data_IF_544565517397
#
_entry.id   IF_544565517397
#
_cell.length_a   1.000
_cell.length_b   1.000
_cell.length_c   1.000
_cell.angle_alpha   90.00
_cell.angle_beta   90.00
_cell.angle_gamma   90.00
#
_symmetry.space_group_name_H-M   'P 1'
#
loop_
_entity.id
_entity.type
_entity.pdbx_description
1 polymer ?
#
# COMPACT_ATOMS: atom_id res chain seq x y z
N UNK A 1 -7.80 23.93 17.69
CA UNK A 1 -7.57 22.96 18.55
C UNK A 1 -7.75 21.40 17.05
N UNK A 2 -6.93 21.23 16.97
CA UNK A 2 -7.49 19.85 15.78
C UNK A 2 -7.67 18.71 16.36
N UNK A 3 -8.73 18.09 16.26
CA UNK A 3 -9.70 16.76 16.25
C UNK A 3 -8.12 15.71 16.90
N UNK A 4 -8.07 15.39 17.96
CA UNK A 4 -6.94 14.24 17.56
C UNK A 4 -7.69 13.41 18.66
N UNK A 5 -7.50 12.12 18.12
CA UNK A 5 -7.99 11.03 18.36
C UNK A 5 -7.17 10.35 19.58
N UNK A 6 -7.83 9.00 20.36
CA UNK A 6 -7.09 8.78 21.73
C UNK A 6 -6.38 8.19 21.80
N UNK A 7 -5.66 7.41 20.40
CA UNK A 7 -4.89 7.19 19.93
C UNK A 7 -3.49 7.70 19.05
N UNK A 8 -4.04 8.90 19.61
CA UNK A 8 -3.06 10.35 19.19
C UNK A 8 -2.47 9.86 17.48
N UNK A 9 -3.52 10.32 16.51
CA UNK A 9 -3.46 10.72 15.36
C UNK A 9 -4.72 11.53 15.51
N UNK A 10 -4.34 12.70 14.05
CA UNK A 10 -5.37 13.31 14.00
C UNK A 10 -6.94 12.44 13.49
N UNK A 11 -7.72 12.64 13.71
CA UNK A 11 -9.05 11.32 13.33
C UNK A 11 -9.27 11.27 12.16
N UNK A 12 -8.89 11.88 10.61
CA UNK A 12 -8.69 11.75 9.56
C UNK A 12 -7.30 10.74 9.58
N UNK A 13 -6.60 10.57 10.01
CA UNK A 13 -5.36 10.09 10.09
C UNK A 13 -5.23 8.70 10.62
N UNK A 14 -6.28 7.83 11.64
CA UNK A 14 -6.69 7.51 12.54
C UNK A 14 -7.75 6.23 11.52
N UNK A 15 -6.75 5.05 11.33
CA UNK A 15 -7.24 3.79 10.73
C UNK A 15 -8.45 3.07 11.58
N UNK A 16 -8.71 3.56 12.76
CA UNK A 16 -9.54 2.88 13.57
C UNK A 16 -10.97 3.87 13.50
N UNK A 17 -10.27 5.11 14.11
CA UNK A 17 -11.30 5.94 13.96
C UNK A 17 -12.12 6.38 12.84
N UNK A 18 -11.28 6.49 11.82
CA UNK A 18 -12.00 6.80 10.40
C UNK A 18 -11.21 5.47 9.41
N UNK A 19 -12.37 4.15 10.00
CA UNK A 19 -11.74 2.99 9.29
C UNK A 19 -11.93 3.43 7.37
N UNK A 20 -11.37 2.69 7.24
CA UNK A 20 -11.94 2.59 4.80
C UNK A 20 -12.96 2.24 5.06
N UNK A 21 -13.70 3.21 5.04
CA UNK A 21 -15.71 2.68 4.41
C UNK A 21 -15.38 1.75 3.29
N UNK A 22 -16.05 0.48 3.74
CA UNK A 22 -16.58 -0.45 2.13
C UNK A 22 -17.95 -0.15 2.58
N UNK A 23 -17.87 0.26 0.75
CA UNK A 23 -19.74 0.67 1.08
C UNK A 23 -20.33 -1.26 0.51
N UNK A 24 -20.92 -1.13 1.67
CA UNK A 24 -21.48 -2.62 1.70
C UNK A 24 -22.12 -2.82 0.00
N UNK A 25 -22.30 -4.00 -0.45
CA UNK A 25 -22.54 -4.03 -1.83
C UNK A 25 -24.51 -3.90 -1.57
N UNK A 26 -25.02 -3.02 -2.55
CA UNK A 26 -26.73 -2.62 -2.51
C UNK A 26 -26.94 -4.02 -3.49
N UNK A 27 -28.04 -4.94 -2.27
CA UNK A 27 -28.37 -5.82 -2.88
C UNK A 27 -29.30 -5.80 -4.13
N UNK A 28 -28.90 -6.28 -5.29
CA UNK A 28 -29.19 -6.18 -6.85
C UNK A 28 -31.10 -6.25 -6.68
N UNK A 29 -31.92 -5.26 -6.03
CA UNK A 29 -33.22 -5.83 -6.37
C UNK A 29 -33.52 -6.36 -8.01
N UNK A 30 -33.90 -7.28 -7.56
CA UNK A 30 -34.29 -8.47 -8.93
C UNK A 30 -35.35 -7.36 -9.67
N UNK A 31 -35.20 -7.49 -11.13
CA UNK A 31 -36.25 -6.94 -11.61
C UNK A 31 -37.47 -7.43 -12.32
N UNK A 32 -38.63 -6.97 -11.75
CA UNK A 32 -40.13 -7.34 -12.00
C UNK A 32 -40.26 -8.28 -13.67
N UNK A 33 -41.10 -9.56 -13.92
CA UNK A 33 -40.98 -9.71 -14.92
C UNK A 33 -42.02 -8.95 -15.76
N UNK A 34 -42.02 -8.47 -16.85
CA UNK A 34 -42.22 -7.96 -17.60
C UNK A 34 -43.18 -8.94 -18.92
N UNK A 35 -44.77 -8.59 -18.61
CA UNK A 35 -45.31 -9.52 -19.32
C UNK A 35 -45.33 -9.14 -20.61
N UNK A 36 -45.35 -10.21 -21.54
CA UNK A 36 -45.04 -10.32 -22.89
C UNK A 36 -46.74 -10.42 -23.55
N UNK A 37 -46.87 -9.36 -24.33
CA UNK A 37 -48.05 -9.18 -25.08
C UNK A 37 -48.11 -10.20 -26.43
N UNK A 38 -48.90 -11.23 -26.44
CA UNK A 38 -48.68 -12.17 -27.95
C UNK A 38 -50.27 -11.46 -28.57
N UNK A 39 -49.68 -11.16 -29.85
CA UNK A 39 -50.58 -10.54 -30.88
C UNK A 39 -50.10 -11.55 -31.91
N UNK A 40 -51.36 -12.81 -32.21
CA UNK A 40 -51.41 -13.21 -33.34
C UNK A 40 -52.01 -12.20 -34.61
N UNK A 41 -51.05 -12.10 -35.60
CA UNK A 41 -51.53 -11.60 -37.00
C UNK A 41 -50.79 -12.98 -37.96
N UNK A 42 -51.47 -13.51 -38.76
CA UNK A 42 -51.21 -14.38 -40.44
C UNK A 42 -50.94 -13.37 -41.35
N UNK A 43 -50.11 -13.13 -41.77
CA UNK A 43 -49.87 -12.74 -42.80
C UNK A 43 -48.41 -12.83 -43.53
N UNK A 44 -47.91 -13.61 -44.40
CA UNK A 44 -46.96 -13.57 -45.47
C UNK A 44 -45.71 -13.07 -45.44
N UNK A 45 -44.42 -13.45 -45.60
CA UNK A 45 -43.12 -12.98 -45.89
C UNK A 45 -42.76 -12.39 -47.17
N UNK A 46 -41.55 -11.88 -47.06
CA UNK A 46 -40.34 -12.12 -47.69
C UNK A 46 -38.97 -12.25 -46.93
N UNK A 47 -38.18 -12.61 -47.25
CA UNK A 47 -37.25 -13.31 -46.52
C UNK A 47 -35.97 -11.74 -46.50
N UNK A 48 -34.58 -12.44 -45.49
CA UNK A 48 -33.97 -11.36 -44.39
C UNK A 48 -33.50 -10.44 -45.24
N UNK A 49 -33.08 -9.00 -44.27
CA UNK A 49 -31.64 -8.87 -44.79
C UNK A 49 -31.02 -8.73 -43.39
N UNK A 50 -29.62 -8.78 -43.61
CA UNK A 50 -28.44 -9.38 -42.81
C UNK A 50 -28.80 -8.63 -41.98
N UNK A 51 -29.35 -8.67 -40.45
CA UNK A 51 -28.64 -8.32 -38.98
C UNK A 51 -27.42 -8.39 -38.93
N UNK A 52 -26.43 -7.83 -38.48
CA UNK A 52 -25.18 -7.71 -38.03
C UNK A 52 -25.75 -7.35 -36.60
N UNK A 53 -26.08 -8.43 -35.94
CA UNK A 53 -26.09 -8.83 -34.51
C UNK A 53 -24.09 -8.53 -33.49
N UNK A 54 -24.52 -7.47 -33.63
CA UNK A 54 -23.37 -7.59 -33.34
C UNK A 54 -23.28 -8.32 -31.79
N UNK A 55 -22.20 -9.50 -31.61
CA UNK A 55 -22.28 -10.25 -30.75
C UNK A 55 -21.82 -9.00 -28.97
N UNK A 56 -22.92 -8.58 -28.75
CA UNK A 56 -22.55 -7.78 -27.12
C UNK A 56 -21.25 -8.71 -26.83
N UNK A 57 -19.94 -7.91 -26.88
CA UNK A 57 -19.16 -8.95 -26.24
C UNK A 57 -19.64 -8.36 -24.65
N UNK A 58 -18.82 -9.51 -23.50
CA UNK A 58 -19.69 -9.87 -22.57
C UNK A 58 -19.10 -8.20 -22.08
N UNK A 59 -20.16 -8.04 -21.52
CA UNK A 59 -19.87 -6.52 -20.61
C UNK A 59 -18.49 -7.10 -20.06
N UNK A 60 -17.73 -5.46 -20.02
CA UNK A 60 -16.51 -5.45 -19.36
C UNK A 60 -17.06 -5.52 -17.90
N UNK A 61 -16.53 -6.35 -17.04
CA UNK A 61 -17.16 -6.47 -15.61
C UNK A 61 -16.65 -4.72 -15.01
N UNK A 62 -17.72 -4.26 -14.42
CA UNK A 62 -18.07 -2.67 -13.82
C UNK A 62 -16.58 -2.26 -12.60
N UNK A 63 -15.94 -1.89 -13.08
CA UNK A 63 -14.94 -1.37 -12.30
C UNK A 63 -14.94 -0.68 -10.95
N UNK A 64 -14.59 -1.35 -9.86
CA UNK A 64 -15.12 -0.60 -8.51
C UNK A 64 -14.99 0.57 -8.94
N UNK A 65 -15.65 1.67 -7.96
CA UNK A 65 -15.05 3.17 -7.27
C UNK A 65 -13.82 3.53 -7.49
N UNK A 66 -13.27 4.16 -8.28
CA UNK A 66 -11.49 4.61 -8.00
C UNK A 66 -11.20 4.95 -6.25
N UNK A 67 -10.22 4.80 -5.65
CA UNK A 67 -9.88 5.10 -4.67
C UNK A 67 -8.95 6.29 -4.97
N UNK A 68 -9.38 7.71 -4.37
CA UNK A 68 -8.49 8.14 -4.66
C UNK A 68 -7.24 8.18 -4.37
N UNK A 69 -6.29 8.01 -5.27
CA UNK A 69 -5.02 7.87 -4.45
C UNK A 69 -4.12 8.82 -3.54
N UNK A 70 -4.98 10.40 -3.72
CA UNK A 70 -3.59 11.70 -2.97
C UNK A 70 -4.21 11.32 -1.70
N UNK A 71 -5.45 10.48 -1.72
CA UNK A 71 -5.84 10.15 0.14
C UNK A 71 -5.47 9.23 0.75
N UNK A 72 -4.71 8.24 0.22
CA UNK A 72 -3.59 7.31 0.78
C UNK A 72 -2.74 7.27 1.08
N UNK A 73 -2.02 6.78 1.97
CA UNK A 73 -0.36 6.78 2.76
C UNK A 73 -0.25 5.73 2.33
N UNK A 74 1.12 6.02 2.43
CA UNK A 74 2.56 5.29 2.44
C UNK A 74 3.14 4.80 3.76
N UNK A 75 3.52 3.41 3.75
CA UNK A 75 3.69 3.17 4.86
C UNK A 75 5.14 1.89 4.83
N UNK A 76 6.51 2.94 5.31
CA UNK A 76 7.75 2.56 5.76
C UNK A 76 8.20 1.61 6.66
N UNK A 77 8.28 0.42 6.87
CA UNK A 77 8.49 -0.43 8.28
C UNK A 77 9.77 -0.50 8.28
N UNK A 78 10.39 -0.23 9.67
CA UNK A 78 11.78 -0.56 9.26
C UNK A 78 12.41 -0.81 11.05
N UNK A 79 13.45 -1.44 11.19
CA UNK A 79 13.93 -1.69 12.52
C UNK A 79 14.01 -0.33 13.25
N UNK A 80 13.62 0.08 14.78
CA UNK A 80 14.06 0.73 15.67
C UNK A 80 15.44 1.40 15.74
N UNK A 81 16.25 0.49 15.62
CA UNK A 81 17.89 1.01 15.16
C UNK A 81 18.59 1.88 14.17
N UNK A 82 17.90 1.39 12.62
CA UNK A 82 18.02 2.25 11.74
C UNK A 82 17.36 3.57 11.87
N UNK A 83 16.60 4.07 12.51
CA UNK A 83 16.25 5.69 13.08
C UNK A 83 17.45 6.36 13.09
N UNK A 84 18.59 6.12 13.94
CA UNK A 84 19.62 6.47 14.32
C UNK A 84 19.77 7.38 12.87
N UNK A 85 20.62 6.36 11.80
CA UNK A 85 20.80 6.87 10.23
C UNK A 85 20.20 7.57 9.72
N UNK A 86 18.70 7.02 9.80
CA UNK A 86 17.65 7.77 9.13
C UNK A 86 17.50 9.28 9.95
N UNK A 87 17.47 9.29 10.55
CA UNK A 87 17.13 11.16 11.45
C UNK A 87 18.67 11.75 11.33
N UNK A 88 19.81 11.28 11.24
CA UNK A 88 20.79 11.97 11.23
C UNK A 88 21.05 12.62 9.89
N UNK A 89 20.37 11.77 8.57
CA UNK A 89 20.62 11.95 7.40
C UNK A 89 19.39 13.20 6.82
N UNK A 90 18.62 13.30 7.75
CA UNK A 90 17.32 13.56 7.52
C UNK A 90 16.31 13.20 6.97
N UNK A 91 16.33 11.92 5.90
CA UNK A 91 15.79 11.47 4.87
C UNK A 91 16.17 9.74 5.08
N UNK A 92 15.08 9.41 4.56
CA UNK A 92 14.74 7.45 3.98
C UNK A 92 15.24 7.73 2.98
N UNK A 93 16.52 6.74 3.01
CA UNK A 93 17.40 6.60 1.71
C UNK A 93 16.81 5.39 0.74
N UNK A 94 17.38 5.17 -0.66
CA UNK A 94 17.05 4.37 -1.18
C UNK A 94 17.97 3.04 -0.84
N UNK A 95 18.10 2.11 -1.14
CA UNK A 95 18.37 0.82 -0.18
C UNK A 95 19.67 0.61 -1.37
N UNK A 96 20.31 1.23 -2.03
CA UNK A 96 21.23 1.09 -2.63
C UNK A 96 22.57 2.42 -1.95
N UNK A 97 21.87 3.21 -1.29
CA UNK A 97 22.03 4.17 -0.75
C UNK A 97 22.08 4.66 0.47
N UNK A 98 21.42 3.40 1.44
CA UNK A 98 21.26 3.55 2.71
C UNK A 98 22.05 1.70 3.17
N UNK A 99 22.93 2.30 4.59
CA UNK A 99 23.37 1.16 5.26
C UNK A 99 22.85 0.82 6.54
N UNK A 100 21.67 0.40 6.42
CA UNK A 100 21.27 0.00 8.13
C UNK A 100 21.69 -1.03 8.92
N UNK A 101 21.69 -0.58 10.42
CA UNK A 101 22.32 -1.37 11.53
C UNK A 101 21.43 -2.65 11.29
N UNK A 102 20.24 -2.70 11.09
CA UNK A 102 19.62 -4.06 11.00
C UNK A 102 18.80 -3.92 9.51
N UNK A 103 19.43 -4.98 8.50
CA UNK A 103 18.92 -5.34 7.01
C UNK A 103 18.10 -6.35 7.43
N UNK A 104 16.93 -6.14 7.03
CA UNK A 104 15.93 -6.94 7.16
C UNK A 104 16.14 -7.88 5.83
N UNK A 105 16.20 -7.27 4.63
CA UNK A 105 16.51 -8.01 2.97
C UNK A 105 17.90 -9.23 3.30
N UNK A 106 17.01 -10.37 2.94
CA UNK A 106 18.35 -11.20 2.42
C UNK A 106 19.10 -10.63 1.33
N UNK A 107 20.38 -11.11 1.18
CA UNK A 107 21.25 -10.73 0.13
C UNK A 107 20.51 -11.11 -1.46
N UNK A 108 20.18 -12.21 -1.18
CA UNK A 108 19.23 -12.49 -2.80
C UNK A 108 18.59 -11.43 -2.92
N UNK A 109 17.53 -11.06 -1.93
CA UNK A 109 16.23 -10.32 -2.24
C UNK A 109 17.00 -8.97 -2.43
N UNK A 110 18.50 -8.66 -1.93
CA UNK A 110 19.06 -6.94 -2.17
C UNK A 110 18.99 -6.97 -3.58
N UNK A 111 20.02 -8.25 -4.49
CA UNK A 111 20.48 -8.52 -5.88
C UNK A 111 19.27 -8.58 -7.09
N UNK A 112 18.26 -9.03 -6.55
CA UNK A 112 16.91 -8.92 -7.52
C UNK A 112 16.88 -7.63 -7.60
N UNK A 113 16.56 -7.23 -6.24
CA UNK A 113 16.02 -5.71 -6.36
C UNK A 113 16.89 -4.43 -7.27
N UNK A 114 18.53 -5.23 -7.20
CA UNK A 114 19.43 -4.01 -8.02
C UNK A 114 19.19 -4.43 -9.34
N UNK A 115 19.01 -5.88 -9.66
CA UNK A 115 18.43 -5.88 -11.37
C UNK A 115 17.49 -5.76 -11.80
N UNK A 116 16.47 -5.67 -10.94
CA UNK A 116 15.02 -5.26 -10.95
C UNK A 116 14.70 -3.94 -11.68
N UNK A 117 14.19 -3.89 -13.17
CA UNK A 117 14.08 -2.55 -13.58
C UNK A 117 12.73 -1.43 -13.05
N UNK A 118 13.16 -0.35 -12.97
CA UNK A 118 11.77 0.35 -12.82
C UNK A 118 11.62 1.32 -13.85
N UNK A 119 10.67 1.18 -14.47
CA UNK A 119 9.87 2.17 -15.08
C UNK A 119 10.56 3.66 -15.27
N UNK A 120 11.11 3.70 -14.50
CA UNK A 120 11.73 5.48 -14.96
C UNK A 120 13.92 5.13 -15.73
N UNK A 121 13.94 3.75 -15.95
CA UNK A 121 15.42 2.98 -16.31
C UNK A 121 15.59 2.73 -15.34
N UNK A 122 15.85 3.39 -13.95
CA UNK A 122 16.92 2.79 -12.97
C UNK A 122 16.66 1.93 -12.26
N UNK A 123 16.84 1.04 -11.22
CA UNK A 123 17.18 -0.17 -10.67
C UNK A 123 15.84 -0.04 -9.56
N UNK A 124 15.18 -1.22 -9.13
CA UNK A 124 13.81 -1.16 -8.27
C UNK A 124 14.91 -0.89 -6.99
N UNK A 125 16.11 -1.11 -6.18
CA UNK A 125 16.99 -0.62 -5.41
C UNK A 125 17.23 0.61 -4.78
N UNK A 126 17.40 1.76 -6.31
CA UNK A 126 17.44 2.35 -6.64
C UNK A 126 16.43 3.22 -5.92
N UNK A 127 15.30 3.06 -5.70
CA UNK A 127 14.01 3.92 -4.76
C UNK A 127 13.59 3.56 -3.56
N UNK A 128 13.05 4.43 -2.46
CA UNK A 128 12.55 3.95 -1.31
C UNK A 128 11.47 3.60 -1.47
N UNK A 129 11.19 2.24 -0.37
CA UNK A 129 10.15 1.62 -1.04
C UNK A 129 8.87 1.64 0.53
N UNK A 130 7.58 1.78 0.26
CA UNK A 130 6.55 2.02 0.44
C UNK A 130 5.68 0.84 0.19
N UNK A 131 4.98 -0.04 1.22
CA UNK A 131 3.52 -0.11 1.07
C UNK A 131 2.36 0.44 1.15
N UNK A 132 1.39 0.25 0.44
CA UNK A 132 -0.07 0.82 0.49
C UNK A 132 -1.10 0.31 1.62
N UNK A 133 -0.49 -0.47 2.28
CA UNK A 133 -1.55 -1.17 3.53
C UNK A 133 -0.48 -1.36 4.54
N UNK A 134 -1.17 -0.93 5.92
CA UNK A 134 -0.16 -1.46 7.31
C UNK A 134 -0.66 -2.19 7.42
N UNK A 135 -1.23 -3.10 6.82
CA UNK A 135 -1.06 -4.90 6.63
C UNK A 135 -0.26 -5.71 5.70
N UNK A 136 0.41 -5.01 4.59
CA UNK A 136 1.13 -5.64 3.66
C UNK A 136 1.43 -6.45 4.24
N UNK A 137 1.66 -7.36 2.93
CA UNK A 137 2.14 -9.05 3.07
C UNK A 137 3.30 -8.77 3.39
N UNK A 138 4.70 -8.11 3.02
CA UNK A 138 5.96 -7.79 3.56
C UNK A 138 5.71 -7.86 4.99
N UNK A 139 5.21 -6.46 4.92
CA UNK A 139 5.15 -6.40 6.95
C UNK A 139 4.57 -7.51 7.59
N UNK A 140 3.47 -8.01 7.31
CA UNK A 140 2.82 -8.90 8.03
C UNK A 140 3.98 -10.10 8.27
N UNK A 141 4.36 -10.49 7.14
CA UNK A 141 5.55 -12.01 7.34
C UNK A 141 6.66 -11.32 8.26
N UNK A 142 7.24 -10.06 8.01
CA UNK A 142 8.20 -9.31 9.29
C UNK A 142 7.65 -9.82 10.23
N UNK A 143 6.36 -9.52 10.56
CA UNK A 143 5.68 -9.36 12.22
C UNK A 143 5.23 -11.01 12.91
N UNK A 144 5.49 -11.89 11.69
CA UNK A 144 5.37 -13.51 11.87
C UNK A 144 6.61 -13.96 12.07
N UNK A 145 7.48 -13.24 12.48
CA UNK A 145 9.10 -13.98 12.53
C UNK A 145 10.22 -13.92 11.05
N UNK A 146 9.35 -13.55 9.76
CA UNK A 146 10.47 -13.47 8.67
C UNK A 146 11.50 -15.06 8.36
N UNK A 147 9.94 -15.44 8.08
CA UNK A 147 10.82 -17.03 7.16
C UNK A 147 11.45 -17.04 6.30
N UNK A 148 10.78 -16.25 5.13
CA UNK A 148 10.73 -17.07 4.09
C UNK A 148 12.37 -16.56 3.29
N UNK A 149 12.20 -16.86 2.15
CA UNK A 149 13.96 -16.93 2.00
C UNK A 149 14.22 -15.37 1.76
N UNK A 150 13.23 -14.79 1.27
CA UNK A 150 13.62 -12.65 1.10
C UNK A 150 14.33 -12.37 2.46
N UNK A 151 13.87 -12.89 3.43
CA UNK A 151 14.63 -12.24 4.91
C UNK A 151 16.01 -12.66 5.16
N UNK A 152 16.76 -11.71 5.95
CA UNK A 152 18.11 -11.84 6.23
C UNK A 152 17.92 -12.81 7.51
N UNK A 153 18.59 -13.17 7.91
CA UNK A 153 19.37 -14.18 9.34
C UNK A 153 18.85 -12.80 10.55
N UNK A 154 19.01 -11.59 9.96
CA UNK A 154 18.93 -10.28 10.90
C UNK A 154 17.36 -10.03 11.44
N UNK A 155 16.64 -10.34 10.22
CA UNK A 155 14.89 -10.53 10.36
C UNK A 155 14.47 -11.47 11.34
N UNK A 156 15.11 -12.29 11.13
CA UNK A 156 14.39 -13.80 11.66
C UNK A 156 14.70 -13.74 13.25
N UNK A 157 15.74 -12.72 13.55
CA UNK A 157 16.20 -12.74 15.23
C UNK A 157 15.25 -11.61 15.63
N UNK A 158 14.88 -10.69 15.12
CA UNK A 158 14.01 -9.49 15.74
C UNK A 158 12.34 -9.67 15.51
N UNK A 159 11.76 -8.77 16.45
CA UNK A 159 10.29 -8.83 17.24
C UNK A 159 9.70 -7.83 16.21
N UNK A 160 8.41 -7.81 15.97
CA UNK A 160 7.58 -6.92 15.65
C UNK A 160 7.40 -5.74 16.39
N UNK A 161 7.53 -5.91 17.71
CA UNK A 161 7.70 -4.80 18.88
C UNK A 161 8.84 -4.16 19.04
N UNK A 162 10.47 -4.48 18.02
CA UNK A 162 11.54 -4.09 17.75
C UNK A 162 11.12 -2.98 16.34
N UNK A 163 10.27 -3.14 15.66
CA UNK A 163 9.89 -2.30 14.32
C UNK A 163 9.26 -0.87 14.39
N UNK A 164 9.23 0.10 13.73
CA UNK A 164 8.06 1.28 13.18
C UNK A 164 8.16 1.74 12.62
N UNK A 165 6.94 2.00 11.99
CA UNK A 165 6.34 2.64 10.58
C UNK A 165 6.09 4.07 10.68
N UNK A 166 6.82 4.19 9.42
CA UNK A 166 6.86 5.90 8.84
C UNK A 166 5.78 5.87 8.24
N UNK A 167 5.13 7.11 7.98
CA UNK A 167 4.19 7.41 7.04
C UNK A 167 4.00 8.62 6.44
N UNK A 168 3.88 8.11 5.57
CA UNK A 168 3.76 9.54 4.19
C UNK A 168 2.54 9.79 3.59
N UNK A 169 1.77 10.76 3.79
CA UNK A 169 0.74 10.43 3.05
C UNK A 169 1.54 10.58 0.95
N UNK A 170 0.63 9.90 0.67
CA UNK A 170 0.93 9.79 -0.81
C UNK A 170 0.86 11.31 -1.75
N UNK A 171 0.39 12.10 -1.31
CA UNK A 171 0.13 13.29 -2.07
C UNK A 171 1.89 14.08 -1.43
N UNK A 172 2.57 13.24 -0.40
CA UNK A 172 3.80 14.22 -0.85
C UNK A 172 5.02 13.39 -1.51
N UNK A 173 4.01 12.60 -2.63
CA UNK A 173 5.32 12.53 -3.76
C UNK A 173 4.80 12.92 -4.80
N UNK A 174 5.58 13.65 -5.77
CA UNK A 174 5.84 14.10 -6.83
C UNK A 174 5.07 13.18 -7.84
N UNK A 175 4.84 13.67 -9.39
CA UNK A 175 4.38 13.16 -10.46
C UNK A 175 4.98 11.82 -10.67
N UNK A 176 6.31 11.92 -10.29
CA UNK A 176 7.60 10.52 -10.77
C UNK A 176 7.31 9.32 -9.73
N UNK A 177 5.83 9.34 -8.70
CA UNK A 177 5.61 7.78 -7.98
C UNK A 177 5.49 6.90 -9.11
N UNK A 178 5.84 5.54 -8.55
CA UNK A 178 5.82 4.72 -9.16
C UNK A 178 4.95 3.90 -7.96
N UNK A 179 4.13 2.83 -8.78
CA UNK A 179 3.26 2.07 -7.92
C UNK A 179 3.18 0.60 -8.71
N UNK A 180 3.71 -0.44 -7.97
CA UNK A 180 4.05 -1.61 -8.56
C UNK A 180 2.52 -2.68 -7.91
N UNK A 181 1.81 -3.03 -8.79
CA UNK A 181 1.04 -4.13 -8.26
C UNK A 181 0.96 -5.24 -7.15
N UNK A 182 2.48 -5.79 -7.37
CA UNK A 182 2.59 -6.85 -6.26
C UNK A 182 4.35 -5.98 -6.12
N UNK A 183 5.12 -6.63 -5.70
CA UNK A 183 6.65 -6.74 -5.43
C UNK A 183 7.15 -6.17 -6.96
N UNK A 184 7.83 -5.15 -6.80
CA UNK A 184 8.58 -4.32 -7.56
C UNK A 184 9.61 -5.37 -8.78
N UNK A 185 10.51 -6.16 -7.63
CA UNK A 185 10.98 -7.60 -8.12
C UNK A 185 10.23 -8.86 -8.43
N UNK A 186 9.14 -8.90 -8.63
CA UNK A 186 8.39 -10.05 -9.06
C UNK A 186 8.30 -10.01 -10.90
N UNK A 187 8.60 -11.31 -11.63
CA UNK A 187 8.89 -11.42 -12.95
C UNK A 187 7.22 -10.24 -14.00
N UNK A 188 6.51 -10.90 -13.36
CA UNK A 188 5.20 -10.26 -13.87
C UNK A 188 4.26 -9.32 -13.13
N UNK A 189 5.36 -8.40 -12.48
CA UNK A 189 4.82 -6.87 -11.70
C UNK A 189 4.68 -6.02 -13.04
N UNK A 190 3.01 -5.43 -12.97
CA UNK A 190 2.57 -4.64 -13.71
C UNK A 190 2.66 -2.76 -12.82
N UNK A 191 3.93 -2.16 -13.69
CA UNK A 191 3.91 -0.65 -12.91
C UNK A 191 2.96 0.24 -13.26
N UNK A 192 2.64 1.74 -13.12
CA UNK A 192 1.98 2.57 -12.86
C UNK A 192 2.57 4.08 -12.27
N UNK A 193 3.27 4.71 -13.29
CA UNK A 193 3.92 6.18 -13.04
C UNK A 193 2.79 7.02 -13.01
N UNK A 194 3.17 7.98 -11.76
CA UNK A 194 2.18 8.72 -11.08
C UNK A 194 0.51 8.51 -10.88
N UNK A 195 -0.02 9.52 -10.51
CA UNK A 195 -0.94 9.23 -9.30
C UNK A 195 -1.91 9.16 -10.25
N UNK A 196 -2.16 9.31 -11.61
CA UNK A 196 -3.83 8.86 -12.37
C UNK A 196 -3.78 7.75 -13.22
N UNK A 197 -2.38 7.06 -13.17
CA UNK A 197 -2.49 5.55 -13.38
C UNK A 197 -2.32 5.01 -12.42
N UNK A 198 -1.73 5.24 -11.19
CA UNK A 198 -1.86 4.51 -10.23
C UNK A 198 -3.10 4.26 -9.08
N UNK A 199 -4.25 5.53 -9.65
CA UNK A 199 -5.36 4.78 -9.41
C UNK A 199 -6.13 4.27 -9.88
N UNK A 200 -5.90 4.36 -11.38
CA UNK A 200 -5.89 2.87 -12.61
C UNK A 200 -5.99 1.70 -12.09
N UNK A 201 -4.56 1.52 -11.83
CA UNK A 201 -3.94 0.21 -11.49
C UNK A 201 -4.43 -0.42 -10.10
N UNK A 202 -4.62 0.43 -8.88
CA UNK A 202 -5.42 0.27 -7.60
C UNK A 202 -6.68 -0.73 -8.31
N UNK A 203 -7.97 0.18 -8.76
CA UNK A 203 -9.07 -0.09 -8.94
C UNK A 203 -9.05 -1.19 -9.63
N UNK A 204 -7.91 -1.80 -10.72
CA UNK A 204 -7.75 -3.17 -10.69
C UNK A 204 -7.64 -3.74 -9.88
N UNK A 205 -6.77 -4.13 -9.11
CA UNK A 205 -6.19 -4.81 -8.36
C UNK A 205 -7.08 -4.77 -6.97
N UNK A 206 -8.29 -3.42 -7.06
CA UNK A 206 -9.16 -3.97 -5.79
C UNK A 206 -10.34 -5.59 -5.86
N UNK A 207 -10.31 -6.19 -7.28
CA UNK A 207 -11.28 -6.97 -7.65
C UNK A 207 -10.25 -8.40 -6.73
N UNK A 208 -8.92 -8.37 -6.55
CA UNK A 208 -8.31 -9.65 -6.23
C UNK A 208 -7.50 -9.58 -5.01
N UNK A 209 -6.93 -7.86 -4.58
CA UNK A 209 -6.63 -7.76 -3.42
C UNK A 209 -7.16 -5.91 -3.00
N UNK A 210 -8.51 -6.30 -2.35
CA UNK A 210 -9.02 -5.08 -1.98
C UNK A 210 -8.28 -4.37 -0.83
N UNK A 211 -7.45 -4.70 -0.37
CA UNK A 211 -6.95 -4.31 1.10
C UNK A 211 -5.29 -3.70 0.80
N UNK A 212 -5.01 -3.84 -0.52
CA UNK A 212 -3.92 -3.54 -0.96
C UNK A 212 -2.68 -4.35 -0.44
N UNK A 213 -2.74 -5.22 -0.01
CA UNK A 213 -1.72 -6.22 0.57
C UNK A 213 -0.60 -6.10 -0.30
N UNK A 214 -0.42 -6.25 -1.33
CA UNK A 214 0.88 -6.43 -2.11
C UNK A 214 1.43 -5.45 -3.39
N UNK A 215 0.15 -4.45 -2.91
CA UNK A 215 0.88 -3.58 -3.60
C UNK A 215 2.15 -2.40 -3.10
N UNK A 216 3.20 -1.87 -4.22
CA UNK A 216 3.98 -1.72 -3.45
C UNK A 216 4.43 -0.01 -4.26
N UNK A 217 4.86 1.14 -3.71
CA UNK A 217 5.14 2.57 -4.21
C UNK A 217 7.00 2.55 -4.08
N UNK A 218 7.56 2.96 -5.14
CA UNK A 218 8.45 3.73 -5.34
C UNK A 218 8.36 4.78 -5.27
N UNK A 219 9.14 5.14 -4.21
CA UNK A 219 9.43 6.96 -4.61
C UNK A 219 11.19 7.25 -4.46
N UNK A 220 11.40 8.62 -4.96
CA UNK A 220 12.52 8.72 -5.26
C UNK A 220 13.58 8.23 -4.42
N UNK A 221 14.80 8.34 -5.09
CA UNK A 221 16.05 7.90 -4.23
C UNK A 221 16.35 8.55 -3.13
N UNK A 222 15.67 9.72 -2.11
CA UNK A 222 15.46 10.03 -0.82
C UNK A 222 14.19 10.19 -0.65
N UNK A 223 13.29 9.97 0.53
CA UNK A 223 12.23 10.51 0.73
C UNK A 223 12.80 11.71 2.32
N UNK A 224 13.05 12.77 2.51
CA UNK A 224 12.65 14.03 3.26
C UNK A 224 12.34 13.58 4.65
N UNK A 225 12.47 13.64 5.32
CA UNK A 225 11.78 13.42 6.80
C UNK A 225 11.18 13.91 7.59
N UNK A 226 11.01 15.19 6.54
CA UNK A 226 10.18 15.90 7.17
C UNK A 226 8.52 15.99 6.21
N UNK A 227 8.90 14.58 5.15
CA UNK A 227 7.57 14.41 4.46
C UNK A 227 6.74 13.40 5.47
N UNK A 228 7.32 12.94 6.48
CA UNK A 228 6.60 11.87 7.64
C UNK A 228 5.73 12.51 8.33
N UNK A 229 4.46 12.38 7.97
CA UNK A 229 3.29 12.61 9.05
C UNK A 229 3.47 12.00 10.12
N UNK A 230 3.29 10.47 10.60
CA UNK A 230 3.43 10.32 11.92
C UNK A 230 4.32 8.95 11.32
N UNK A 231 5.02 8.65 12.63
CA UNK A 231 5.94 7.60 13.19
C UNK A 231 4.97 6.83 14.57
N UNK A 232 4.28 5.62 13.94
CA UNK A 232 3.61 4.50 14.23
C UNK A 232 4.65 4.12 15.02
N UNK A 233 4.62 3.36 16.03
CA UNK A 233 5.18 2.53 17.56
C UNK A 233 4.63 1.45 17.98
N UNK A 234 5.41 0.47 18.69
CA UNK A 234 4.50 -0.71 19.52
C UNK A 234 4.16 0.00 20.67
N UNK A 235 5.11 0.39 21.34
CA UNK A 235 4.72 1.15 23.00
C UNK A 235 5.09 2.45 23.12
N UNK A 236 5.06 2.90 24.33
CA UNK A 236 5.28 3.81 25.16
C UNK A 236 7.09 4.30 25.28
N UNK A 237 7.61 2.96 25.31
CA UNK A 237 9.24 2.78 25.63
C UNK A 237 9.56 3.29 24.60
N UNK A 238 9.01 2.56 23.29
CA UNK A 238 9.70 3.10 22.13
C UNK A 238 9.35 4.29 21.55
N UNK A 239 8.19 4.67 21.97
CA UNK A 239 7.82 6.43 21.44
C UNK A 239 8.87 7.07 22.31
N UNK A 240 9.16 6.81 23.48
CA UNK A 240 10.69 7.69 23.85
C UNK A 240 11.49 8.37 23.25
N UNK A 241 12.13 6.68 22.99
CA UNK A 241 13.19 6.39 22.38
C UNK A 241 13.36 7.29 21.25
N UNK A 242 12.18 6.70 20.27
CA UNK A 242 12.13 7.73 18.50
C UNK A 242 11.84 9.11 19.17
N UNK A 243 11.47 9.90 19.84
CA UNK A 243 11.10 11.64 20.83
C UNK A 243 12.46 11.31 21.13
N UNK A 244 12.92 11.14 21.92
CA UNK A 244 15.12 11.35 22.30
C UNK A 244 15.41 11.16 21.09
N UNK A 245 15.58 10.50 20.14
CA UNK A 245 16.24 10.75 19.09
C UNK A 245 16.22 11.72 17.78
N UNK A 246 14.38 12.01 17.87
CA UNK A 246 13.93 13.37 16.66
C UNK A 246 14.35 14.79 17.89
N UNK A 247 14.59 14.49 19.21
CA UNK A 247 14.81 16.24 19.68
C UNK A 247 16.15 16.65 19.35
N UNK A 248 17.09 15.69 18.55
CA UNK A 248 18.48 16.08 18.25
C UNK A 248 18.36 17.16 16.89
N UNK A 249 17.31 16.70 15.57
CA UNK A 249 17.29 17.34 14.56
C UNK A 249 16.36 18.44 14.63
N UNK A 250 17.08 19.84 14.73
CA UNK A 250 16.13 21.05 14.79
C UNK A 250 14.84 21.00 13.86
N UNK A 251 14.35 21.53 13.82
CA UNK A 251 12.93 21.43 12.57
C UNK A 251 12.09 21.25 13.14
N UNK A 252 10.82 20.74 12.16
CA UNK A 252 9.51 20.32 12.65
C UNK A 252 9.85 18.95 12.64
N UNK A 253 9.87 17.96 14.11
CA UNK A 253 9.59 16.59 13.85
C UNK A 253 8.47 15.93 13.26
N UNK A 254 8.42 14.71 12.86
CA UNK A 254 7.21 14.22 12.50
C UNK A 254 6.37 13.41 13.94
N UNK A 255 5.03 13.51 13.94
CA UNK A 255 4.13 13.07 15.27
C UNK A 255 5.03 11.94 15.67
N UNK A 256 5.27 11.43 16.84
CA UNK A 256 5.19 10.18 17.30
C UNK A 256 3.77 9.72 17.80
N UNK A 257 3.44 7.98 17.51
CA UNK A 257 1.72 7.79 18.35
C UNK A 257 1.84 6.53 18.14
N UNK A 258 1.74 6.10 19.82
CA UNK A 258 1.58 4.55 20.02
C UNK A 258 0.49 3.92 19.01
N UNK A 259 0.76 2.78 18.47
CA UNK A 259 -0.31 2.44 17.95
C UNK A 259 -0.12 0.53 17.46
N UNK A 260 -0.14 -0.31 18.75
CA UNK A 260 0.38 -1.75 19.42
C UNK A 260 -0.20 -2.55 18.28
N UNK A 261 -1.72 -2.27 17.55
CA UNK A 261 -2.22 -3.10 16.37
C UNK A 261 -1.60 -3.45 15.13
N UNK A 262 -0.34 -2.20 14.65
CA UNK A 262 0.54 -2.64 13.80
C UNK A 262 1.66 -3.37 13.68
N UNK A 263 1.80 -3.89 15.16
CA UNK A 263 2.96 -4.17 15.71
C UNK A 263 2.74 -5.85 16.01
N UNK A 264 1.63 -6.15 16.23
CA UNK A 264 0.90 -7.62 16.67
C UNK A 264 0.63 -8.19 15.72
N UNK A 265 0.53 -9.60 15.34
CA UNK A 265 0.35 -10.81 14.14
C UNK A 265 -0.77 -10.78 14.69
N UNK A 266 -1.64 -10.52 13.39
CA UNK A 266 -3.25 -10.71 13.60
C UNK A 266 -3.23 -12.15 13.68
N UNK A 267 -4.44 -12.16 15.09
CA UNK A 267 -5.18 -13.17 15.08
C UNK A 267 -5.88 -14.32 14.06
N UNK A 268 -5.14 -15.34 13.82
CA UNK A 268 -5.40 -16.11 12.49
C UNK A 268 -6.64 -17.16 13.20
N UNK A 269 -7.63 -16.88 13.74
CA UNK A 269 -8.33 -18.27 14.10
C UNK A 269 -8.60 -19.26 13.46
N UNK A 270 -8.06 -20.25 14.40
CA UNK A 270 -7.96 -21.69 14.12
C UNK A 270 -8.90 -21.92 13.29
N UNK A 271 -9.19 -22.64 12.28
CA UNK A 271 -10.28 -23.16 11.63
C UNK A 271 -10.56 -24.78 12.09
#
# INVERSE_FOLDING_TARGET
>A
MTDECIHGFPTELCDICSPRQRETPAVPTTPAPRRTRITTDLRSTPAPARGSSSLRSPAAPELPEPRDFASLRAHHATHVDNLASIVAEGAILAADAATPAVDVSSPATRAARADASAPDGGPVSGHVTFSLSPDATRWDELRRGAEGERWSDAARRTRAVEYVVLVVPVSAFGASVIVADQDADAEDVRFAVGPAAATNLIRRTDFTDPEMHGLELLAGPRVPLSSVAVIGVPNDRVRQQVKTLLAEQGGRAPRVAVFPPWFVPPVVDAD
#
